data_IF_578940854882
#
_entry.id   IF_578940854882
#
_cell.length_a   1.000
_cell.length_b   1.000
_cell.length_c   1.000
_cell.angle_alpha   90.00
_cell.angle_beta   90.00
_cell.angle_gamma   90.00
#
_symmetry.space_group_name_H-M   'P 1'
#
loop_
_entity.id
_entity.type
_entity.pdbx_description
1 polymer ?
#
# COMPACT_ATOMS: atom_id res chain seq x y z
N UNK A 1 -10.33 -3.43 0.63
CA UNK A 1 -9.64 -2.21 -0.47
C UNK A 1 -9.26 -3.06 -1.65
N UNK A 2 -9.62 -2.40 -2.43
CA UNK A 2 -9.36 -3.73 -3.93
C UNK A 2 -8.10 -2.77 -4.74
N UNK A 3 -7.46 -3.48 -5.66
CA UNK A 3 -6.42 -2.81 -6.66
C UNK A 3 -7.31 -1.81 -7.07
N UNK A 4 -8.22 -1.87 -7.90
CA UNK A 4 -8.99 -0.94 -9.22
C UNK A 4 -9.00 0.75 -8.34
N UNK A 5 -9.18 0.12 -7.09
CA UNK A 5 -9.71 1.15 -6.18
C UNK A 5 -8.27 2.30 -6.23
N UNK A 6 -7.64 1.50 -5.73
CA UNK A 6 -6.13 2.55 -5.52
C UNK A 6 -5.59 2.63 -7.09
N UNK A 7 -6.17 1.71 -7.94
CA UNK A 7 -5.55 2.72 -9.42
C UNK A 7 -6.37 3.51 -10.23
N UNK A 8 -7.33 3.37 -9.31
CA UNK A 8 -8.12 5.16 -9.35
C UNK A 8 -8.31 6.30 -8.69
N UNK A 9 -7.33 6.13 -7.75
CA UNK A 9 -7.24 7.42 -6.79
C UNK A 9 -6.37 8.32 -7.24
N UNK A 10 -7.02 9.74 -7.14
CA UNK A 10 -6.70 10.91 -7.51
C UNK A 10 -5.22 10.97 -6.46
N UNK A 11 -4.18 12.30 -7.08
CA UNK A 11 -2.83 12.19 -6.16
C UNK A 11 -3.23 12.89 -4.53
N UNK A 12 -4.12 13.29 -4.35
CA UNK A 12 -4.59 13.67 -3.09
C UNK A 12 -4.89 12.30 -2.56
N UNK A 13 -5.93 11.11 -3.22
CA UNK A 13 -6.46 10.39 -2.52
C UNK A 13 -4.88 9.25 -1.80
N UNK A 14 -3.93 9.23 -2.94
CA UNK A 14 -2.92 8.82 -2.96
C UNK A 14 -2.05 9.10 -1.73
N UNK A 15 -2.14 10.22 -1.29
CA UNK A 15 -1.40 11.02 -0.19
C UNK A 15 -1.62 10.75 0.94
N UNK A 16 -3.21 10.50 1.22
CA UNK A 16 -3.94 10.34 2.33
C UNK A 16 -3.68 8.65 2.54
N UNK A 17 -3.53 8.09 1.69
CA UNK A 17 -3.63 6.79 1.55
C UNK A 17 -2.09 6.44 2.68
N UNK A 18 -1.52 6.86 1.81
CA UNK A 18 0.38 6.39 2.25
C UNK A 18 1.07 7.36 3.51
N UNK A 19 0.20 8.55 4.02
CA UNK A 19 0.12 9.24 5.21
C UNK A 19 -0.29 7.81 6.27
N UNK A 20 -1.75 7.84 5.82
CA UNK A 20 -2.42 6.65 6.74
C UNK A 20 -1.80 5.43 7.44
N UNK A 21 -0.64 5.17 6.35
CA UNK A 21 -0.44 3.82 7.05
C UNK A 21 1.21 3.99 7.16
N UNK A 22 1.66 5.13 7.00
CA UNK A 22 3.14 6.19 7.52
C UNK A 22 4.46 5.66 6.70
N UNK A 23 3.59 5.49 5.24
CA UNK A 23 4.83 5.66 4.44
C UNK A 23 5.29 6.78 4.11
N UNK A 24 6.77 6.69 3.82
CA UNK A 24 7.06 7.92 3.66
C UNK A 24 7.11 8.38 2.28
N UNK A 25 6.84 9.90 1.57
CA UNK A 25 6.54 9.99 0.38
C UNK A 25 6.59 11.58 0.83
N UNK A 26 7.54 12.23 -0.82
CA UNK A 26 7.15 13.53 -0.99
C UNK A 26 6.18 14.40 -1.88
N UNK A 27 5.20 15.44 -1.17
CA UNK A 27 4.96 15.50 -1.95
C UNK A 27 5.01 16.48 -2.95
N UNK A 28 5.95 16.57 -3.68
CA UNK A 28 5.84 16.72 -5.38
C UNK A 28 5.75 15.76 -6.24
N UNK A 29 6.17 14.54 -5.51
CA UNK A 29 6.20 13.28 -6.40
C UNK A 29 5.21 13.38 -7.25
N UNK A 30 5.22 12.56 -8.21
CA UNK A 30 4.39 12.43 -9.51
C UNK A 30 3.18 11.58 -9.08
N UNK A 31 2.13 10.88 -9.93
CA UNK A 31 1.06 10.80 -9.54
C UNK A 31 1.10 9.52 -9.67
N UNK A 32 2.11 9.17 -11.01
CA UNK A 32 2.77 7.86 -10.84
C UNK A 32 3.59 7.32 -10.08
N UNK A 33 4.58 8.17 -9.72
CA UNK A 33 5.13 7.78 -8.41
C UNK A 33 4.55 7.00 -6.65
N UNK A 34 3.19 7.96 -6.69
CA UNK A 34 2.50 7.62 -5.35
C UNK A 34 2.34 6.57 -5.73
N UNK A 35 1.41 6.09 -6.95
CA UNK A 35 0.28 5.32 -7.36
C UNK A 35 1.55 3.92 -7.17
N UNK A 36 2.79 3.75 -7.70
CA UNK A 36 3.61 2.68 -7.43
C UNK A 36 3.89 2.33 -5.68
N UNK A 37 4.28 3.94 -5.29
CA UNK A 37 4.41 3.23 -3.74
C UNK A 37 2.79 2.51 -2.78
N UNK A 38 1.84 3.41 -3.46
CA UNK A 38 0.56 2.69 -3.03
C UNK A 38 0.31 1.32 -3.28
N UNK A 39 0.85 1.08 -4.54
CA UNK A 39 0.60 -0.82 -5.02
C UNK A 39 1.28 -1.61 -3.92
N UNK A 40 2.43 -0.79 -4.03
CA UNK A 40 3.87 -1.73 -3.00
C UNK A 40 3.02 -1.45 -1.76
N UNK A 41 2.35 -0.70 -1.27
CA UNK A 41 1.92 -0.73 -0.04
C UNK A 41 0.89 -1.99 0.20
N UNK A 42 -0.19 -1.80 -0.90
CA UNK A 42 -1.26 -2.65 -1.49
C UNK A 42 -0.63 -4.15 -1.02
N UNK A 43 -0.13 -4.60 -1.98
CA UNK A 43 0.62 -5.94 -2.05
C UNK A 43 1.65 -6.21 -0.41
N UNK A 44 2.41 -5.31 -0.17
CA UNK A 44 2.70 -5.74 0.92
C UNK A 44 1.72 -6.17 2.59
N UNK A 45 0.70 -5.54 2.81
CA UNK A 45 -0.52 -5.57 3.66
C UNK A 45 -0.83 -6.99 3.16
N UNK A 46 -1.36 -7.07 1.97
CA UNK A 46 -1.89 -8.40 1.27
C UNK A 46 -0.84 -9.84 1.60
N UNK A 47 0.21 -9.55 1.63
CA UNK A 47 0.83 -10.34 1.63
C UNK A 47 1.31 -10.72 3.13
N UNK A 48 1.08 -9.62 4.69
CA UNK A 48 1.79 -10.04 5.30
C UNK A 48 0.69 -10.22 6.28
N UNK A 49 -0.41 -10.23 5.47
CA UNK A 49 -1.32 -11.05 6.49
C UNK A 49 -1.59 -12.58 5.82
N UNK A 50 -0.87 -12.86 4.58
CA UNK A 50 -1.20 -14.02 4.61
C UNK A 50 0.33 -14.69 4.88
N UNK A 51 1.00 -13.79 5.64
CA UNK A 51 2.72 -14.40 5.68
C UNK A 51 2.59 -14.68 7.65
N UNK A 52 1.74 -13.60 7.88
CA UNK A 52 1.18 -13.86 9.23
C UNK A 52 0.55 -14.95 9.64
N UNK A 53 -0.12 -15.51 8.79
CA UNK A 53 -0.86 -16.64 8.85
C UNK A 53 -0.24 -17.98 8.65
N UNK A 54 0.42 -17.95 7.68
CA UNK A 54 1.55 -19.28 7.29
C UNK A 54 2.73 -19.26 8.56
N UNK A 55 3.09 -17.94 9.20
CA UNK A 55 3.96 -17.75 10.26
C UNK A 55 3.63 -18.05 11.73
N UNK A 56 2.44 -18.00 11.51
CA UNK A 56 1.89 -18.89 12.91
C UNK A 56 1.80 -20.49 12.75
N UNK A 57 0.99 -20.48 11.64
CA UNK A 57 1.13 -22.41 11.03
C UNK A 57 2.65 -23.08 11.29
N UNK A 58 3.25 -22.01 10.32
CA UNK A 58 5.07 -22.82 10.44
C UNK A 58 5.74 -22.88 11.78
N UNK A 59 5.19 -21.96 12.45
CA UNK A 59 5.83 -21.76 14.12
C UNK A 59 5.59 -22.43 14.99
N UNK A 60 4.59 -23.31 14.91
CA UNK A 60 3.90 -24.23 16.21
C UNK A 60 4.57 -26.05 15.04
#
# INVERSE_FOLDING_TARGET
>A
MKLVEIKNMSKHDLIEFLDLYGVEFYPDESKKALLTKALDLFWAIRDNQGYIYESVSAGL
#
